data_IF_996368318186
#
_entry.id   IF_996368318186
#
_cell.length_a   1.000
_cell.length_b   1.000
_cell.length_c   1.000
_cell.angle_alpha   90.00
_cell.angle_beta   90.00
_cell.angle_gamma   90.00
#
_symmetry.space_group_name_H-M   'P 1'
#
loop_
_entity.id
_entity.type
_entity.pdbx_description
1 polymer ?
#
# COMPACT_ATOMS: atom_id res chain seq x y z
N UNK A 1 25.34 2.33 -4.09
CA UNK A 1 23.97 1.92 -4.10
C UNK A 1 23.27 2.07 -5.45
N UNK A 2 23.67 2.09 -6.36
CA UNK A 2 23.25 2.97 -7.86
C UNK A 2 22.27 1.31 -8.39
N UNK A 3 22.10 0.25 -7.67
CA UNK A 3 21.08 -0.79 -8.36
C UNK A 3 19.89 -0.89 -7.27
N UNK A 4 19.69 -0.49 -6.61
CA UNK A 4 18.43 -0.72 -5.12
C UNK A 4 17.00 0.50 -5.64
N UNK A 5 16.45 -0.17 -7.09
CA UNK A 5 15.34 0.85 -7.58
C UNK A 5 14.26 0.22 -6.71
N UNK A 6 13.06 0.71 -6.55
CA UNK A 6 11.87 0.26 -6.72
C UNK A 6 11.32 -0.67 -7.49
N UNK A 7 10.28 -1.81 -6.98
CA UNK A 7 9.82 -2.58 -7.32
C UNK A 7 9.11 -2.57 -8.86
N UNK A 8 9.42 -2.95 -9.70
CA UNK A 8 8.78 -2.67 -11.55
C UNK A 8 7.36 -2.57 -11.52
N UNK A 9 6.55 -3.20 -10.82
CA UNK A 9 5.32 -3.93 -10.80
C UNK A 9 3.99 -2.62 -10.65
N UNK A 10 4.37 -1.50 -10.15
CA UNK A 10 3.34 0.25 -10.47
C UNK A 10 3.61 0.54 -11.70
N UNK A 11 5.40 0.56 -12.00
CA UNK A 11 5.32 1.08 -13.32
C UNK A 11 4.82 0.43 -14.31
N UNK A 12 5.03 -1.01 -14.34
CA UNK A 12 4.16 -2.21 -15.20
C UNK A 12 2.95 -2.09 -15.44
N UNK A 13 2.42 -1.88 -14.32
CA UNK A 13 0.50 -1.89 -14.30
C UNK A 13 0.22 -0.52 -14.91
N UNK A 14 0.76 0.77 -14.46
CA UNK A 14 0.51 2.20 -15.12
C UNK A 14 0.45 1.92 -16.69
N UNK A 15 1.75 1.12 -17.06
CA UNK A 15 2.46 0.78 -18.57
C UNK A 15 1.43 0.26 -18.91
N UNK A 16 1.22 -1.14 -18.73
CA UNK A 16 -0.48 -1.96 -18.94
C UNK A 16 -1.91 -1.32 -19.16
N UNK A 17 -2.25 -0.49 -18.41
CA UNK A 17 -3.34 0.59 -18.65
C UNK A 17 -3.32 1.51 -19.26
N UNK A 18 -2.26 2.06 -19.59
CA UNK A 18 -2.07 3.19 -20.88
C UNK A 18 -1.84 2.69 -21.87
N UNK A 19 -0.75 1.49 -22.08
CA UNK A 19 -1.48 1.11 -23.67
C UNK A 19 -2.53 0.11 -24.06
N UNK A 20 -3.56 0.50 -23.08
CA UNK A 20 -5.08 -0.06 -23.88
C UNK A 20 -5.62 0.87 -23.87
N UNK A 21 -5.44 2.07 -23.46
CA UNK A 21 -6.15 3.33 -23.93
C UNK A 21 -5.43 4.18 -25.17
N UNK A 22 -5.98 4.61 -26.29
CA UNK A 22 -6.18 4.99 -27.37
C UNK A 22 -6.39 6.39 -27.34
N UNK A 23 -7.60 6.83 -26.91
CA UNK A 23 -7.49 8.59 -26.58
C UNK A 23 -7.76 8.60 -25.36
N UNK A 24 -6.92 9.55 -24.42
CA UNK A 24 -7.09 8.88 -22.79
C UNK A 24 -8.23 10.25 -22.41
N UNK A 25 -8.81 9.88 -21.52
CA UNK A 25 -9.94 11.29 -21.43
C UNK A 25 -8.91 11.28 -19.58
N UNK A 26 -9.48 12.28 -19.13
CA UNK A 26 -9.38 12.96 -17.89
C UNK A 26 -9.88 11.46 -16.81
N UNK A 27 -10.90 10.91 -16.90
CA UNK A 27 -11.15 10.04 -15.92
C UNK A 27 -10.46 8.76 -16.32
N UNK A 28 -9.81 8.38 -17.66
CA UNK A 28 -8.82 7.20 -17.63
C UNK A 28 -7.49 7.89 -16.28
N UNK A 29 -7.02 8.53 -17.32
CA UNK A 29 -5.95 8.58 -15.89
C UNK A 29 -6.31 9.21 -14.51
N UNK A 30 -7.46 9.50 -13.76
CA UNK A 30 -8.10 9.63 -12.57
C UNK A 30 -8.11 8.08 -11.92
N UNK A 31 -8.74 6.84 -12.91
CA UNK A 31 -8.66 5.71 -12.71
C UNK A 31 -7.21 5.11 -12.22
N UNK A 32 -6.27 5.30 -13.39
CA UNK A 32 -5.18 4.70 -13.56
C UNK A 32 -4.07 5.37 -11.50
N UNK A 33 -4.81 6.63 -11.02
CA UNK A 33 -4.30 7.02 -10.26
C UNK A 33 -4.42 6.28 -9.04
N UNK A 34 -5.72 5.74 -8.85
CA UNK A 34 -6.64 4.70 -7.93
C UNK A 34 -6.45 3.60 -7.82
N UNK A 35 -5.65 2.97 -8.84
CA UNK A 35 -5.76 1.53 -9.25
C UNK A 35 -5.18 1.41 -8.49
N UNK A 36 -6.01 0.11 -7.58
CA UNK A 36 -5.17 -1.13 -6.34
C UNK A 36 -5.00 -1.86 -6.89
N UNK A 37 -4.51 -2.59 -8.49
CA UNK A 37 -3.70 -4.49 -8.52
C UNK A 37 -2.70 -3.57 -7.92
N UNK A 38 -2.31 -5.37 -7.61
CA UNK A 38 -0.55 -5.74 -7.20
C UNK A 38 -0.17 -6.81 -8.81
N UNK A 39 0.62 -6.05 -9.54
CA UNK A 39 1.17 -7.22 -10.58
C UNK A 39 2.26 -7.96 -9.34
N UNK A 40 3.26 -7.69 -8.42
CA UNK A 40 3.88 -8.16 -7.89
C UNK A 40 2.46 -9.64 -6.91
N UNK A 41 1.23 -9.65 -6.88
CA UNK A 41 0.52 -10.58 -5.85
C UNK A 41 0.32 -11.71 -6.87
N UNK A 42 0.29 -10.63 -8.01
CA UNK A 42 -0.38 -12.28 -9.61
C UNK A 42 0.44 -12.67 -10.08
N UNK A 43 1.71 -12.36 -9.86
CA UNK A 43 2.94 -13.48 -9.80
C UNK A 43 3.63 -14.09 -8.77
N UNK A 44 3.23 -13.72 -7.39
CA UNK A 44 3.76 -14.52 -6.69
C UNK A 44 2.31 -15.55 -5.72
N UNK A 45 1.60 -15.37 -5.82
CA UNK A 45 0.22 -16.12 -5.44
C UNK A 45 0.23 -17.56 -5.86
N UNK A 46 0.48 -17.55 -7.30
CA UNK A 46 0.39 -19.11 -7.94
C UNK A 46 1.41 -19.80 -7.15
N UNK A 47 2.30 -19.54 -6.87
CA UNK A 47 3.66 -20.82 -6.10
C UNK A 47 2.77 -21.24 -4.50
N UNK A 48 1.68 -20.51 -3.98
CA UNK A 48 1.60 -20.47 -2.36
C UNK A 48 0.27 -21.28 -3.07
N UNK A 49 -0.45 -21.11 -3.90
CA UNK A 49 -1.27 -22.25 -4.83
C UNK A 49 -1.06 -23.50 -4.97
N UNK A 50 0.02 -23.63 -5.58
CA UNK A 50 0.66 -24.67 -5.92
C UNK A 50 1.09 -25.43 -4.87
N UNK A 51 1.86 -24.93 -4.11
CA UNK A 51 2.37 -25.77 -3.04
C UNK A 51 1.15 -26.83 -1.97
N UNK A 52 0.23 -25.98 -2.52
CA UNK A 52 -0.90 -27.03 -1.39
C UNK A 52 -0.61 -28.20 -1.33
N UNK A 53 -0.87 -28.86 -0.34
CA UNK A 53 -1.45 -30.37 0.17
C UNK A 53 -2.54 -30.96 -0.17
N UNK A 54 -3.44 -29.99 -0.07
CA UNK A 54 -4.77 -30.24 -0.70
C UNK A 54 -5.71 -31.05 0.67
N UNK A 55 -5.21 -31.32 1.84
CA UNK A 55 -5.86 -31.60 3.03
C UNK A 55 -5.95 -30.51 3.80
N UNK A 56 -5.98 -29.53 3.47
CA UNK A 56 -6.38 -28.69 4.83
C UNK A 56 -7.28 -28.42 5.17
N UNK A 57 -7.80 -28.29 6.09
CA UNK A 57 -8.85 -27.61 7.01
C UNK A 57 -9.59 -26.84 7.78
N UNK A 58 -10.61 -26.13 8.48
CA UNK A 58 -10.54 -25.07 9.07
C UNK A 58 -10.79 -24.11 8.25
N UNK A 59 -10.08 -22.92 8.68
CA UNK A 59 -9.07 -21.49 8.08
C UNK A 59 -8.39 -21.66 7.83
N UNK A 60 -7.85 -22.28 7.31
CA UNK A 60 -6.15 -22.53 6.68
C UNK A 60 -7.11 -23.02 4.69
N UNK A 61 -7.82 -23.94 5.12
CA UNK A 61 -9.08 -24.22 3.44
C UNK A 61 -9.66 -23.38 2.94
N UNK A 62 -10.37 -22.24 3.78
CA UNK A 62 -11.09 -21.33 3.11
C UNK A 62 -10.15 -20.16 2.80
N UNK A 63 -8.74 -20.42 3.73
CA UNK A 63 -7.89 -18.89 3.38
C UNK A 63 -6.96 -19.32 1.90
N UNK A 64 -6.94 -20.35 1.71
CA UNK A 64 -6.43 -20.86 0.49
C UNK A 64 -7.65 -20.43 -0.90
N UNK A 65 -9.25 -20.75 -0.63
CA UNK A 65 -10.13 -20.27 -1.30
C UNK A 65 -10.18 -18.80 -1.26
N UNK A 66 -10.27 -18.26 -0.94
CA UNK A 66 -10.16 -16.70 -0.48
C UNK A 66 -8.95 -16.39 -1.99
N UNK A 67 -8.05 -16.89 -1.32
CA UNK A 67 -6.54 -16.16 -2.05
C UNK A 67 -6.62 -16.96 -3.39
N UNK A 68 -6.87 -17.99 -3.95
CA UNK A 68 -7.60 -18.87 -4.89
C UNK A 68 -8.74 -17.96 -6.17
N UNK A 69 -9.15 -17.29 -5.99
CA UNK A 69 -10.48 -16.42 -6.00
C UNK A 69 -10.41 -15.10 -6.13
N UNK A 70 -9.03 -14.77 -5.42
CA UNK A 70 -8.92 -13.17 -5.35
C UNK A 70 -8.34 -12.66 -7.23
N UNK A 71 -8.92 -11.26 -7.08
CA UNK A 71 -8.49 -10.94 -8.30
C UNK A 71 -7.49 -9.90 -8.17
N UNK A 72 -6.61 -9.69 -7.29
CA UNK A 72 -4.88 -9.26 -6.91
C UNK A 72 -5.50 -7.85 -6.72
N UNK A 73 -6.71 -6.71 -6.73
CA UNK A 73 -7.06 -5.73 -6.29
C UNK A 73 -7.00 -5.68 -4.60
N UNK A 74 -5.62 -4.75 -4.34
CA UNK A 74 -5.58 -4.25 -2.90
C UNK A 74 -6.74 -3.14 -2.24
N UNK A 75 -8.12 -3.67 -2.89
CA UNK A 75 -9.06 -2.69 -2.12
C UNK A 75 -9.28 -2.76 -0.42
N UNK A 76 -9.74 -1.66 0.10
CA UNK A 76 -10.17 -1.74 1.32
C UNK A 76 -11.08 -3.26 2.19
N UNK A 77 -11.88 -3.33 1.19
CA UNK A 77 -12.57 -4.85 1.06
C UNK A 77 -11.55 -6.21 1.22
N UNK A 78 -10.44 -5.80 0.41
CA UNK A 78 -10.47 -7.21 0.14
C UNK A 78 -9.55 -7.87 1.05
N UNK A 79 -10.15 -9.33 1.13
CA UNK A 79 -9.68 -9.96 2.06
C UNK A 79 -8.69 -11.14 1.44
N UNK A 80 -8.33 -11.39 0.24
CA UNK A 80 -7.31 -11.39 -0.48
C UNK A 80 -6.16 -10.83 -0.08
N UNK A 81 -5.91 -9.75 -0.03
CA UNK A 81 -5.26 -8.54 0.16
C UNK A 81 -4.70 -8.90 1.19
N UNK A 82 -5.30 -8.61 2.56
CA UNK A 82 -4.83 -8.63 3.90
C UNK A 82 -4.57 -10.12 4.05
N UNK A 83 -4.84 -11.22 3.13
CA UNK A 83 -3.92 -12.73 3.37
C UNK A 83 -2.85 -12.51 3.08
N UNK A 84 -2.55 -12.10 1.52
CA UNK A 84 -1.44 -12.14 0.64
C UNK A 84 -0.14 -11.11 1.36
N UNK A 85 -0.76 -10.00 2.39
CA UNK A 85 0.51 -10.06 3.06
C UNK A 85 0.91 -10.12 4.03
N UNK A 86 0.08 -11.06 4.39
CA UNK A 86 0.46 -11.67 5.73
C UNK A 86 1.38 -12.68 5.61
N UNK A 87 0.80 -13.75 4.49
CA UNK A 87 1.11 -14.71 3.88
C UNK A 87 2.50 -14.13 3.34
N UNK A 88 2.48 -13.48 2.61
CA UNK A 88 4.14 -12.32 1.97
C UNK A 88 5.61 -12.39 3.19
N UNK A 89 4.92 -11.94 4.12
CA UNK A 89 5.51 -11.40 5.45
C UNK A 89 6.14 -12.44 5.90
N UNK A 90 5.25 -13.45 6.41
CA UNK A 90 5.70 -14.92 6.72
C UNK A 90 6.64 -16.03 5.88
N UNK A 91 6.63 -15.63 4.37
CA UNK A 91 7.53 -15.95 3.52
C UNK A 91 8.80 -15.47 3.46
N UNK A 92 8.88 -14.01 3.66
CA UNK A 92 10.44 -13.31 3.83
C UNK A 92 10.91 -13.76 5.11
N UNK A 93 9.98 -13.77 6.09
CA UNK A 93 10.49 -14.35 7.39
C UNK A 93 11.34 -15.89 7.78
N UNK A 94 10.09 -16.64 6.71
CA UNK A 94 10.93 -18.13 6.61
C UNK A 94 11.83 -18.49 5.60
N UNK A 95 12.44 -17.39 5.08
CA UNK A 95 13.29 -17.78 3.75
C UNK A 95 14.64 -17.24 4.43
N UNK A 96 14.66 -16.17 5.25
CA UNK A 96 15.80 -15.52 5.95
C UNK A 96 16.26 -15.22 7.43
N UNK A 97 14.73 -15.63 7.50
CA UNK A 97 14.88 -15.48 9.60
C UNK A 97 16.40 -16.27 10.08
N UNK A 98 16.11 -17.45 9.54
CA UNK A 98 17.54 -18.14 10.13
C UNK A 98 18.47 -17.70 10.36
N UNK A 99 19.08 -17.65 8.75
CA UNK A 99 20.54 -16.68 8.60
C UNK A 99 20.77 -15.30 9.31
N UNK A 100 19.71 -14.58 8.59
CA UNK A 100 19.92 -13.30 9.89
C UNK A 100 19.81 -13.30 11.40
N UNK A 101 18.93 -14.40 12.03
CA UNK A 101 19.12 -14.52 13.43
C UNK A 101 20.67 -14.82 13.68
N UNK A 102 21.74 -15.77 13.24
CA UNK A 102 22.93 -16.23 13.47
C UNK A 102 23.89 -15.15 13.05
N UNK A 103 23.68 -13.57 12.31
CA UNK A 103 24.56 -12.75 12.05
C UNK A 103 24.51 -11.77 13.54
N UNK A 104 23.49 -12.10 14.17
CA UNK A 104 23.28 -11.72 15.69
C UNK A 104 22.15 -10.68 15.55
N UNK A 105 21.65 -9.78 16.79
CA UNK A 105 20.58 -9.09 17.32
C UNK A 105 20.51 -7.90 16.04
N UNK A 106 19.13 -7.50 15.87
CA UNK A 106 18.53 -6.62 14.93
C UNK A 106 19.03 -6.73 13.56
N UNK A 107 19.85 -7.51 13.10
CA UNK A 107 19.85 -7.90 11.62
C UNK A 107 18.90 -8.73 10.59
N UNK A 108 17.82 -9.07 10.97
CA UNK A 108 16.96 -9.47 10.83
C UNK A 108 15.81 -8.61 10.66
N UNK A 109 15.67 -7.41 11.65
CA UNK A 109 15.09 -6.05 11.64
C UNK A 109 15.74 -5.26 10.63
N UNK A 110 17.05 -4.85 10.50
CA UNK A 110 17.86 -4.08 9.18
C UNK A 110 17.67 -4.77 7.84
N UNK A 111 17.34 -5.82 7.87
CA UNK A 111 17.27 -7.02 6.59
C UNK A 111 15.69 -6.57 5.76
N UNK A 112 14.54 -6.58 7.14
CA UNK A 112 13.28 -6.46 6.45
C UNK A 112 12.94 -4.88 6.07
N UNK A 113 13.65 -4.41 6.42
CA UNK A 113 13.75 -2.94 6.33
C UNK A 113 14.34 -2.07 4.74
N UNK A 114 15.19 -3.10 4.17
CA UNK A 114 15.43 -3.43 3.26
C UNK A 114 14.73 -3.87 2.23
N UNK A 115 13.39 -3.18 1.78
CA UNK A 115 12.75 -4.02 0.72
C UNK A 115 12.29 -4.19 -0.21
N UNK A 116 13.32 -3.68 -1.09
CA UNK A 116 13.69 -3.08 -2.35
C UNK A 116 14.82 -4.43 -2.42
N UNK A 117 15.57 -5.21 -1.78
CA UNK A 117 16.35 -6.02 -1.71
C UNK A 117 15.78 -7.62 -1.68
N UNK A 118 14.88 -7.59 -0.19
CA UNK A 118 14.22 -9.17 -0.26
C UNK A 118 13.27 -9.19 -1.59
N UNK A 119 12.55 -8.25 -1.87
CA UNK A 119 10.95 -8.46 -2.86
C UNK A 119 12.08 -9.13 -3.99
N UNK A 120 13.10 -8.12 -4.54
CA UNK A 120 13.53 -8.45 -5.56
C UNK A 120 14.36 -10.12 -5.64
N UNK A 121 14.90 -10.09 -4.58
CA UNK A 121 15.52 -11.27 -4.10
C UNK A 121 14.32 -12.60 -4.13
N UNK A 122 13.24 -12.55 -3.84
CA UNK A 122 11.92 -13.49 -3.85
C UNK A 122 11.38 -13.65 -4.74
N UNK A 123 11.27 -12.79 -5.67
CA UNK A 123 11.32 -13.25 -7.42
C UNK A 123 12.07 -14.01 -8.19
N UNK A 124 13.22 -14.21 -7.42
CA UNK A 124 14.49 -14.60 -8.92
C UNK A 124 14.06 -15.94 -7.97
N UNK A 125 14.20 -16.33 -6.68
CA UNK A 125 13.95 -17.79 -5.47
C UNK A 125 12.94 -18.47 -6.46
N UNK A 126 11.98 -17.92 -5.77
CA UNK A 126 10.43 -18.10 -6.34
C UNK A 126 11.05 -18.99 -8.09
N UNK A 127 10.80 -18.15 -8.84
CA UNK A 127 10.98 -18.53 -10.20
C UNK A 127 12.30 -20.06 -10.54
N UNK A 128 13.20 -19.51 -9.72
CA UNK A 128 14.29 -20.49 -9.69
C UNK A 128 14.12 -22.22 -9.07
N UNK A 129 13.74 -21.98 -8.21
CA UNK A 129 12.55 -23.04 -7.38
C UNK A 129 14.10 -23.64 -6.22
N UNK A 130 15.23 -22.90 -6.43
CA UNK A 130 16.17 -23.31 -5.61
C UNK A 130 17.33 -22.23 -5.06
N UNK A 131 17.40 -22.42 -4.09
CA UNK A 131 18.05 -21.45 -3.35
C UNK A 131 18.50 -21.80 -2.00
N UNK A 132 19.72 -21.46 -1.58
CA UNK A 132 20.57 -22.04 0.25
C UNK A 132 19.91 -21.50 0.93
N UNK A 133 19.10 -20.21 0.58
CA UNK A 133 18.01 -19.53 1.87
C UNK A 133 16.85 -20.33 2.08
N UNK A 134 16.84 -21.32 1.01
CA UNK A 134 15.28 -22.28 1.50
C UNK A 134 15.45 -23.37 2.71
N UNK A 135 16.87 -23.34 2.77
CA UNK A 135 17.20 -24.59 4.16
C UNK A 135 17.19 -23.96 5.19
N UNK A 136 16.48 -24.70 6.24
CA UNK A 136 16.51 -24.17 7.59
C UNK A 136 17.51 -24.50 8.25
N UNK A 137 18.27 -24.12 8.74
CA UNK A 137 20.03 -24.73 9.26
C UNK A 137 19.54 -24.61 10.72
N UNK A 138 18.28 -24.61 11.36
CA UNK A 138 18.20 -24.96 12.61
C UNK A 138 17.49 -26.92 12.64
N UNK A 139 16.98 -27.04 11.39
CA UNK A 139 16.81 -28.27 11.16
C UNK A 139 17.47 -29.26 10.85
N UNK A 140 18.56 -30.16 11.74
CA UNK A 140 19.69 -30.69 11.57
C UNK A 140 18.96 -32.13 10.52
N UNK A 141 20.08 -32.52 9.94
CA UNK A 141 19.78 -33.27 9.12
C UNK A 141 18.29 -33.41 8.07
N UNK A 142 18.09 -32.32 7.85
CA UNK A 142 16.68 -32.19 7.03
C UNK A 142 17.01 -30.84 5.78
N UNK A 143 16.58 -30.83 4.53
CA UNK A 143 16.82 -29.98 3.61
C UNK A 143 14.90 -29.89 3.17
N UNK A 144 14.92 -28.13 3.74
CA UNK A 144 13.40 -27.81 3.32
C UNK A 144 13.18 -27.84 1.45
N UNK A 145 12.33 -27.97 1.21
CA UNK A 145 12.03 -27.42 -0.18
C UNK A 145 11.39 -26.46 0.34
N UNK A 146 11.02 -25.31 -1.36
CA UNK A 146 10.48 -24.70 -1.24
C UNK A 146 9.29 -24.84 -1.05
N UNK A 147 8.11 -25.70 -1.28
CA UNK A 147 6.76 -26.08 -1.24
C UNK A 147 6.17 -26.24 -0.10
N UNK A 148 7.85 -26.78 1.31
CA UNK A 148 7.49 -26.58 2.22
C UNK A 148 7.19 -25.44 3.33
N UNK A 149 8.64 -23.98 2.88
CA UNK A 149 8.38 -22.92 3.65
C UNK A 149 7.18 -22.15 2.62
N UNK A 150 6.14 -22.54 1.65
CA UNK A 150 5.45 -22.13 0.95
C UNK A 150 3.95 -22.49 2.39
N UNK A 151 3.94 -23.71 2.32
CA UNK A 151 2.79 -24.36 2.92
C UNK A 151 2.92 -23.18 4.25
N UNK A 152 3.97 -23.36 5.24
CA UNK A 152 4.35 -23.02 6.49
C UNK A 152 4.12 -21.41 6.76
N UNK A 153 4.61 -20.82 5.55
CA UNK A 153 4.16 -19.08 5.66
C UNK A 153 3.09 -19.21 5.40
N UNK A 154 2.14 -19.82 4.92
CA UNK A 154 0.70 -19.77 4.42
C UNK A 154 -0.14 -19.77 5.52
N UNK A 155 0.45 -20.93 6.48
CA UNK A 155 -0.43 -21.33 7.68
C UNK A 155 -0.24 -19.96 8.85
N UNK A 156 1.18 -19.47 8.66
CA UNK A 156 1.41 -18.61 9.76
C UNK A 156 0.70 -17.29 9.10
N UNK A 157 0.62 -17.11 8.30
CA UNK A 157 -0.18 -15.71 7.99
C UNK A 157 -1.66 -16.16 7.93
N UNK A 158 -2.08 -16.55 7.92
CA UNK A 158 -3.76 -17.22 8.15
C UNK A 158 -3.42 -17.35 10.15
N UNK A 159 -2.90 -17.41 10.69
CA UNK A 159 -2.61 -17.45 12.37
C UNK A 159 -2.71 -15.84 12.33
N UNK A 160 -1.44 -14.99 12.26
CA UNK A 160 -1.02 -13.82 12.14
C UNK A 160 -2.42 -12.70 11.94
N UNK A 161 -3.26 -12.97 10.85
CA UNK A 161 -4.54 -12.73 10.59
C UNK A 161 -5.70 -12.23 11.41
N UNK A 162 -5.59 -13.88 12.24
CA UNK A 162 -6.72 -14.16 13.27
C UNK A 162 -6.28 -13.79 14.56
N UNK A 163 -5.22 -13.07 14.50
CA UNK A 163 -4.84 -12.63 15.85
C UNK A 163 -4.93 -11.04 15.64
N UNK A 164 -4.66 -10.65 14.51
CA UNK A 164 -5.04 -9.36 14.55
C UNK A 164 -6.34 -8.43 13.97
N UNK A 165 -7.14 -9.25 13.28
CA UNK A 165 -8.20 -8.70 12.45
C UNK A 165 -9.44 -9.55 13.21
N UNK A 166 -9.10 -11.19 14.17
CA UNK A 166 -9.79 -11.72 14.44
C UNK A 166 -10.43 -12.98 14.00
N UNK A 167 -11.08 -14.28 14.63
CA UNK A 167 -10.99 -15.81 13.98
C UNK A 167 -11.90 -15.49 13.31
N UNK A 168 -12.94 -14.70 13.09
CA UNK A 168 -14.11 -14.40 11.61
C UNK A 168 -13.77 -14.01 10.64
N UNK A 169 -13.91 -14.94 9.49
CA UNK A 169 -13.54 -14.44 8.23
C UNK A 169 -13.85 -13.54 7.59
N UNK A 170 -15.50 -12.99 8.15
CA UNK A 170 -16.14 -11.83 7.55
C UNK A 170 -15.32 -10.47 8.15
N UNK A 171 -14.72 -10.48 8.91
CA UNK A 171 -13.79 -9.88 9.46
C UNK A 171 -12.54 -9.37 8.36
N UNK A 172 -12.06 -10.36 7.67
CA UNK A 172 -11.04 -10.10 6.89
C UNK A 172 -11.45 -9.25 5.96
N UNK A 173 -10.82 -8.02 5.76
CA UNK A 173 -10.49 -6.93 4.94
C UNK A 173 -9.55 -6.50 5.50
N UNK A 174 -8.47 -5.90 4.26
CA UNK A 174 -7.68 -5.26 4.21
C UNK A 174 -7.48 -3.60 4.97
N UNK A 175 -8.67 -2.85 4.53
CA UNK A 175 -8.84 -1.63 5.17
C UNK A 175 -8.81 -1.59 6.52
N UNK A 176 -9.25 -2.84 7.29
CA UNK A 176 -9.15 -2.93 8.65
C UNK A 176 -7.88 -2.81 9.42
N UNK A 177 -6.75 -3.56 9.07
CA UNK A 177 -5.68 -3.66 9.45
C UNK A 177 -4.26 -2.16 8.69
N UNK A 178 -4.98 -1.89 7.51
CA UNK A 178 -4.19 -1.27 6.68
C UNK A 178 -5.03 0.12 6.76
N UNK A 179 -4.96 1.31 7.64
CA UNK A 179 -5.56 2.46 7.67
C UNK A 179 -4.47 3.40 7.41
N UNK A 180 -4.89 4.83 7.24
CA UNK A 180 -3.99 6.21 6.91
C UNK A 180 -4.52 7.41 7.97
N UNK A 181 -4.04 7.28 8.79
CA UNK A 181 -4.58 8.56 9.49
C UNK A 181 -3.11 9.58 9.26
N UNK A 182 -3.57 10.70 8.90
CA UNK A 182 -2.60 11.96 8.73
C UNK A 182 -1.88 12.51 10.26
N UNK A 183 -0.89 11.97 11.05
CA UNK A 183 -0.80 12.84 11.91
C UNK A 183 0.05 14.20 12.10
N UNK A 184 -0.74 15.01 13.04
CA UNK A 184 0.24 16.31 13.30
C UNK A 184 1.39 15.70 14.33
N UNK A 185 2.66 16.55 14.19
CA UNK A 185 3.83 16.37 14.93
C UNK A 185 3.07 15.96 17.01
N UNK A 186 2.63 17.48 16.46
CA UNK A 186 1.71 17.42 18.45
C UNK A 186 0.37 16.53 19.04
N UNK A 187 0.12 16.12 17.11
CA UNK A 187 -0.77 14.81 17.32
C UNK A 187 -0.21 13.53 18.07
N UNK A 188 0.88 13.52 17.89
CA UNK A 188 1.22 12.11 18.55
C UNK A 188 1.43 12.06 19.72
N UNK A 189 1.07 13.09 20.66
CA UNK A 189 0.83 13.44 21.66
C UNK A 189 -0.06 13.06 21.89
N UNK A 190 -0.76 11.85 23.06
CA UNK A 190 -2.39 11.36 22.62
C UNK A 190 -3.15 12.74 23.71
N UNK A 191 -3.06 12.85 24.26
CA UNK A 191 -3.49 14.15 25.08
C UNK A 191 -3.78 15.74 24.40
N UNK A 192 -3.15 15.52 23.82
CA UNK A 192 -2.61 17.07 22.83
C UNK A 192 -3.58 16.82 21.38
N UNK A 193 -3.60 15.22 20.90
CA UNK A 193 -4.32 15.26 19.88
C UNK A 193 -6.36 15.47 20.20
N UNK A 194 -6.34 14.54 21.91
CA UNK A 194 -7.61 14.55 21.80
C UNK A 194 -8.26 16.24 22.46
N UNK A 195 -7.40 17.40 22.84
CA UNK A 195 -8.24 17.93 23.18
C UNK A 195 -7.84 19.33 21.49
N UNK A 196 -6.71 19.19 20.65
CA UNK A 196 -6.92 20.00 19.80
C UNK A 196 -7.35 19.31 18.00
N UNK A 197 -7.89 18.20 18.59
CA UNK A 197 -8.34 17.69 17.16
C UNK A 197 -7.14 17.15 15.33
N UNK A 198 -5.80 17.28 15.93
CA UNK A 198 -4.85 17.74 15.30
C UNK A 198 -4.55 16.57 14.11
N UNK A 199 -5.31 15.00 14.37
CA UNK A 199 -4.90 14.28 13.38
C UNK A 199 -6.05 14.18 12.59
N UNK A 200 -5.93 14.08 11.11
CA UNK A 200 -7.03 13.73 10.29
C UNK A 200 -7.25 12.49 9.96
N UNK A 201 -8.21 11.68 10.20
CA UNK A 201 -8.19 10.09 9.49
C UNK A 201 -8.69 9.41 11.19
N UNK A 202 -8.59 8.10 11.47
CA UNK A 202 -8.15 7.07 10.35
C UNK A 202 -9.05 7.06 8.63
N UNK A 203 -9.03 7.22 8.25
CA UNK A 203 -9.42 5.87 6.92
C UNK A 203 -9.12 4.90 6.16
N UNK A 204 -9.96 3.99 5.92
CA UNK A 204 -9.57 2.94 5.64
C UNK A 204 -8.95 3.04 4.49
N UNK A 205 -7.52 1.89 4.14
CA UNK A 205 -6.87 2.22 2.67
C UNK A 205 -6.45 1.17 2.29
N UNK A 206 -6.69 1.31 1.04
CA UNK A 206 -6.49 -0.05 -0.11
C UNK A 206 -4.38 0.57 -0.47
N UNK A 207 -4.60 -0.61 -1.60
CA UNK A 207 -2.79 -0.53 -2.45
C UNK A 207 -1.66 -0.79 -1.30
N UNK A 208 -0.66 -1.03 -1.72
CA UNK A 208 0.55 -1.12 -0.98
C UNK A 208 1.82 -0.21 -1.86
N UNK A 209 2.98 -0.62 -1.25
CA UNK A 209 4.26 -0.29 -2.26
C UNK A 209 4.06 -0.68 -3.49
N UNK A 210 3.30 -1.84 -4.09
CA UNK A 210 3.38 -2.60 -5.52
C UNK A 210 2.14 -2.19 -6.07
N UNK A 211 1.36 -1.18 -5.86
CA UNK A 211 0.00 -0.58 -6.58
C UNK A 211 0.33 0.50 -6.77
N UNK A 212 -0.46 1.10 -7.70
CA UNK A 212 -0.52 2.40 -8.70
C UNK A 212 -0.95 3.29 -7.64
N UNK A 213 -2.06 3.71 -6.84
CA UNK A 213 -2.04 4.23 -5.76
C UNK A 213 -1.72 3.55 -4.57
N UNK A 214 -0.64 4.24 -4.00
CA UNK A 214 0.58 3.71 -3.21
C UNK A 214 0.02 3.33 -1.75
N UNK A 215 0.20 2.63 -1.23
CA UNK A 215 -0.40 2.55 0.28
C UNK A 215 0.98 1.52 1.27
N UNK A 216 1.96 2.25 0.93
CA UNK A 216 3.22 1.76 1.80
C UNK A 216 3.14 1.66 3.23
N UNK A 217 3.40 0.36 3.72
CA UNK A 217 3.42 -0.10 5.26
C UNK A 217 5.21 -0.11 5.95
N UNK A 218 5.41 -0.21 7.12
CA UNK A 218 7.09 -0.75 7.40
C UNK A 218 6.73 -1.85 7.38
N UNK A 219 7.59 -2.90 7.27
CA UNK A 219 7.80 -4.48 7.34
C UNK A 219 7.72 -4.66 9.11
N UNK A 220 8.28 -4.29 9.36
CA UNK A 220 8.54 -4.56 11.14
C UNK A 220 7.46 -3.57 11.66
N UNK A 221 6.57 -2.90 11.17
CA UNK A 221 5.40 -2.24 11.94
C UNK A 221 4.02 -2.87 11.00
N UNK A 222 4.08 -4.01 10.79
CA UNK A 222 2.58 -3.90 9.52
C UNK A 222 1.32 -3.46 10.51
N UNK A 223 0.34 -3.01 9.64
CA UNK A 223 -0.21 -2.99 8.29
C UNK A 223 -0.52 -1.03 8.23
N UNK A 224 0.16 -0.62 9.35
CA UNK A 224 -0.49 0.97 9.21
C UNK A 224 0.04 1.23 8.22
N UNK A 225 -0.55 2.21 7.13
CA UNK A 225 0.02 2.84 5.85
C UNK A 225 0.66 4.17 6.71
N UNK A 226 1.83 4.48 6.10
CA UNK A 226 2.70 5.37 6.78
C UNK A 226 3.71 5.91 5.23
N UNK A 227 3.50 5.54 4.35
CA UNK A 227 3.87 6.20 3.11
C UNK A 227 2.44 6.02 1.52
N UNK A 228 2.59 6.70 1.07
CA UNK A 228 1.89 7.43 -0.09
C UNK A 228 1.75 8.59 -0.95
N UNK A 229 0.65 8.32 -1.69
CA UNK A 229 0.24 9.53 -2.40
C UNK A 229 -0.02 11.41 -1.31
N UNK A 230 0.96 11.54 -1.95
CA UNK A 230 1.18 13.72 -1.56
C UNK A 230 0.45 14.17 -1.90
N UNK A 231 -0.02 14.14 -3.40
CA UNK A 231 -1.09 15.06 -4.10
C UNK A 231 -1.28 13.87 -5.11
N UNK A 232 -2.79 14.43 -6.14
CA UNK A 232 -2.66 13.90 -7.49
C UNK A 232 -3.19 14.65 -7.96
N UNK A 233 -2.94 14.93 -9.59
CA UNK A 233 -3.39 15.85 -10.36
C UNK A 233 -3.46 15.09 -11.68
N UNK A 234 -4.40 15.46 -12.56
CA UNK A 234 -4.42 15.70 -14.27
C UNK A 234 -4.72 16.53 -14.22
N UNK A 235 -4.17 16.98 -15.53
CA UNK A 235 -4.15 17.61 -16.77
C UNK A 235 -4.66 17.92 -18.35
N UNK A 236 -5.95 18.46 -18.56
CA UNK A 236 -6.01 18.52 -20.16
C UNK A 236 -5.04 19.72 -20.27
N UNK A 237 -3.94 19.45 -21.13
CA UNK A 237 -3.32 20.70 -22.03
C UNK A 237 -4.47 21.30 -22.75
N UNK A 238 -5.24 20.85 -23.47
CA UNK A 238 -6.29 21.55 -24.29
C UNK A 238 -7.00 22.93 -23.66
N UNK A 239 -7.67 22.49 -22.15
CA UNK A 239 -8.17 23.24 -20.95
C UNK A 239 -7.82 23.03 -19.88
N UNK A 240 -6.81 24.40 -19.79
CA UNK A 240 -6.09 24.16 -18.16
C UNK A 240 -7.03 24.42 -17.43
N UNK A 241 -7.80 24.97 -17.50
CA UNK A 241 -9.15 25.54 -16.68
C UNK A 241 -9.83 24.61 -15.75
N UNK A 242 -9.62 23.08 -16.46
CA UNK A 242 -10.54 21.82 -15.99
C UNK A 242 -9.09 21.29 -15.23
N UNK A 243 -8.48 21.50 -14.67
CA UNK A 243 -7.13 20.69 -14.03
C UNK A 243 -7.85 19.99 -12.89
N UNK A 244 -7.68 19.11 -12.67
CA UNK A 244 -8.35 18.13 -11.20
C UNK A 244 -6.65 17.52 -10.35
N UNK A 245 -6.83 18.74 -9.44
CA UNK A 245 -5.86 18.22 -8.39
C UNK A 245 -6.59 17.90 -7.05
N UNK A 246 -5.91 17.11 -5.94
CA UNK A 246 -6.57 17.35 -4.68
C UNK A 246 -5.07 16.56 -3.92
N UNK A 247 -5.39 17.59 -2.40
CA UNK A 247 -4.17 17.02 -1.56
C UNK A 247 -5.07 15.84 -0.44
N UNK A 248 -3.77 15.38 0.34
CA UNK A 248 -4.51 14.24 1.04
C UNK A 248 -5.21 14.86 2.17
N UNK A 249 -5.19 16.28 2.49
CA UNK A 249 -6.15 16.86 3.65
C UNK A 249 -6.54 17.83 3.08
N UNK A 250 -5.44 18.84 3.04
CA UNK A 250 -5.96 20.43 2.84
C UNK A 250 -4.79 21.62 2.70
N UNK A 251 -5.44 22.77 1.93
CA UNK A 251 -4.73 23.62 1.60
C UNK A 251 -3.41 24.20 2.74
N UNK A 252 -4.22 24.11 4.13
CA UNK A 252 -3.82 25.27 5.26
C UNK A 252 -3.28 24.18 6.18
N UNK A 253 -2.23 24.65 6.51
CA UNK A 253 -1.47 24.23 8.02
C UNK A 253 -1.89 24.57 9.16
N UNK A 254 -3.16 25.58 9.27
CA UNK A 254 -3.58 26.03 10.02
C UNK A 254 -4.81 25.12 10.60
N UNK A 255 -4.71 24.91 12.19
CA UNK A 255 -6.05 24.02 12.51
C UNK A 255 -7.17 24.28 12.74
N UNK A 256 -7.48 25.54 12.57
CA UNK A 256 -8.31 26.44 12.93
C UNK A 256 -9.05 27.25 11.33
N UNK A 257 -7.95 26.59 10.32
CA UNK A 257 -8.41 27.18 9.34
C UNK A 257 -9.81 25.83 8.63
N UNK A 258 -11.00 26.53 7.83
CA UNK A 258 -11.49 25.77 7.38
C UNK A 258 -10.79 24.43 6.39
N UNK A 259 -9.97 25.03 5.74
CA UNK A 259 -8.84 24.59 4.58
C UNK A 259 -7.77 23.30 5.11
N UNK A 260 -7.89 23.30 6.38
CA UNK A 260 -7.22 22.13 6.84
C UNK A 260 -7.08 20.98 6.75
N UNK A 261 -8.39 20.83 6.71
CA UNK A 261 -9.10 18.95 6.16
C UNK A 261 -10.32 18.85 5.11
N UNK A 262 -10.17 20.07 4.45
CA UNK A 262 -11.60 19.93 3.22
C UNK A 262 -11.42 18.90 2.18
N UNK A 263 -10.08 18.49 2.34
CA UNK A 263 -10.37 17.79 0.76
C UNK A 263 -10.09 16.19 0.94
N UNK A 264 -10.03 16.05 2.50
CA UNK A 264 -9.72 15.05 3.08
C UNK A 264 -10.32 13.47 2.47
N UNK A 265 -11.80 13.86 3.14
CA UNK A 265 -12.95 12.67 2.66
C UNK A 265 -12.97 12.84 1.24
N UNK A 266 -13.03 13.82 0.18
CA UNK A 266 -12.60 13.60 -1.01
C UNK A 266 -11.60 13.20 -1.85
N UNK A 267 -10.09 13.38 -0.88
CA UNK A 267 -9.06 12.16 -1.58
C UNK A 267 -9.35 10.59 -1.02
N UNK A 268 -9.67 10.72 -0.05
CA UNK A 268 -9.92 9.00 0.24
C UNK A 268 -11.19 8.54 -0.41
N UNK A 269 -12.20 9.05 -0.75
CA UNK A 269 -13.29 8.29 -2.03
C UNK A 269 -13.20 8.06 -3.16
N UNK A 270 -11.41 9.12 -3.38
CA UNK A 270 -10.76 8.89 -4.83
C UNK A 270 -11.29 10.11 -6.24
N UNK A 271 -11.84 11.34 -5.08
CA UNK A 271 -12.25 12.65 -6.16
C UNK A 271 -11.65 13.49 -5.86
N UNK A 272 -11.40 14.68 -6.62
CA UNK A 272 -10.79 15.90 -6.82
C UNK A 272 -11.44 17.00 -6.83
N UNK A 273 -10.80 17.59 -7.23
CA UNK A 273 -11.26 19.07 -7.08
C UNK A 273 -10.62 19.88 -8.08
N UNK A 274 -11.49 20.48 -8.66
CA UNK A 274 -11.73 21.47 -10.32
C UNK A 274 -10.43 22.98 -9.89
N UNK A 275 -9.20 23.00 -10.65
CA UNK A 275 -8.31 24.03 -10.16
C UNK A 275 -8.36 24.78 -11.81
N UNK A 276 -8.40 25.93 -11.54
CA UNK A 276 -8.76 26.93 -12.74
C UNK A 276 -7.12 27.61 -13.05
N UNK A 277 -6.50 27.79 -14.32
CA UNK A 277 -5.41 28.03 -14.75
C UNK A 277 -5.17 29.97 -15.21
N UNK A 278 -6.64 30.35 -16.00
CA UNK A 278 -6.69 31.03 -16.65
C UNK A 278 -6.48 32.43 -15.43
N UNK A 279 -5.93 33.14 -15.72
CA UNK A 279 -5.99 34.35 -14.47
C UNK A 279 -6.63 35.49 -14.93
N UNK A 280 -7.92 35.62 -15.88
CA UNK A 280 -8.86 36.82 -16.34
C UNK A 280 -9.67 35.94 -15.30
N UNK A 281 -10.47 34.57 -15.58
CA UNK A 281 -11.12 33.84 -15.25
C UNK A 281 -11.04 34.01 -13.29
N UNK A 282 -9.93 33.72 -12.81
CA UNK A 282 -9.21 33.65 -11.55
C UNK A 282 -9.51 35.33 -10.91
N UNK A 283 -9.57 36.12 -11.30
CA UNK A 283 -9.39 37.49 -10.90
C UNK A 283 -10.88 38.04 -11.05
N UNK A 284 -11.75 37.88 -11.66
CA UNK A 284 -13.13 37.97 -12.22
C UNK A 284 -14.48 37.52 -11.18
N UNK A 285 -13.65 35.76 -10.83
CA UNK A 285 -14.64 35.15 -10.18
C UNK A 285 -14.74 35.70 -8.44
N UNK A 286 -15.56 36.55 -7.57
CA UNK A 286 -15.15 36.71 -6.43
C UNK A 286 -15.88 35.67 -5.59
N UNK A 287 -16.93 34.83 -6.12
CA UNK A 287 -17.30 33.63 -5.51
C UNK A 287 -16.75 32.69 -5.32
N UNK A 288 -15.57 32.15 -6.01
CA UNK A 288 -14.57 31.43 -5.83
C UNK A 288 -13.33 31.66 -5.83
N UNK A 289 -12.75 33.06 -5.38
CA UNK A 289 -11.58 33.44 -4.84
C UNK A 289 -11.82 34.59 -4.57
N UNK A 290 -10.95 34.24 -3.27
CA UNK A 290 -10.48 35.43 -2.33
C UNK A 290 -9.06 36.48 -3.05
N UNK A 291 -9.11 37.95 -2.82
CA UNK A 291 -8.03 38.28 -3.29
C UNK A 291 -6.97 39.40 -1.84
N UNK A 292 -5.75 39.29 -1.96
CA UNK A 292 -5.26 40.01 -1.39
C UNK A 292 -4.04 40.81 -2.11
N UNK A 293 -3.59 41.86 -1.52
CA UNK A 293 -2.69 42.81 -2.66
C UNK A 293 -1.89 43.27 -1.57
N UNK A 294 -0.33 42.56 -1.73
CA UNK A 294 0.24 43.48 -0.97
C UNK A 294 0.95 44.74 -1.67
N UNK A 295 1.36 45.63 -0.93
CA UNK A 295 1.59 47.10 -1.04
C UNK A 295 2.87 46.72 -0.20
N UNK A 296 4.06 47.17 -0.72
CA UNK A 296 5.61 47.51 -0.09
C UNK A 296 5.27 48.80 1.03
N UNK A 297 5.90 48.40 1.92
CA UNK A 297 5.96 49.11 3.29
C UNK A 297 6.95 50.69 2.55
N UNK A 298 6.71 51.72 2.97
CA UNK A 298 7.66 53.18 2.46
C UNK A 298 9.02 52.75 3.20
#
# INVERSE_FOLDING_TARGET
MSGLWADPSRAERIVERLKRIDKAEMDDMKSIQLDYTSRFASEIVPYFLAARSGNETGRLKTAYEIMGKWDFVESPESAGALLFHAVLRHLVLNVYGDEMVLLGDHYLEAFTEMKYLHNRNLRELLANGTSSWIDDIRTKDKMEKIEEILRRSFANGVEEIAEHVGVNITNWQWGRAHSLTHKHELGKIPILNWILGLNVGPYASGGSDKSPNAGGYSFNNPYKQTAGVSMRRVVDFNNMNETQFILPTGQSGLPRSPHYRDQADLFHSGQYRTTWFDETFIRNDPQLFRRLVLVPGK
#
